data_IF_001019931400
#
_entry.id   IF_001019931400
#
_cell.length_a   1.000
_cell.length_b   1.000
_cell.length_c   1.000
_cell.angle_alpha   90.00
_cell.angle_beta   90.00
_cell.angle_gamma   90.00
#
_symmetry.space_group_name_H-M   'P 1'
#
loop_
_entity.id
_entity.type
_entity.pdbx_description
1 polymer ?
#
# COMPACT_ATOMS: atom_id res chain seq x y z
N UNK A 1 -1.40 -13.83 -6.53
CA UNK A 1 -0.15 -14.06 -6.08
C UNK A 1 1.02 -12.98 -6.81
N UNK A 2 2.07 -12.77 -6.05
CA UNK A 2 3.08 -12.09 -6.56
C UNK A 2 4.13 -13.18 -6.69
N UNK A 3 4.38 -13.47 -8.12
CA UNK A 3 5.73 -14.46 -8.26
C UNK A 3 7.28 -13.93 -7.98
N UNK A 4 7.70 -15.03 -7.57
CA UNK A 4 9.23 -14.32 -7.19
C UNK A 4 10.18 -14.51 -8.64
N UNK A 5 11.21 -14.11 -8.54
CA UNK A 5 11.69 -13.54 -10.14
C UNK A 5 11.84 -15.36 -10.60
N UNK A 6 11.74 -16.19 -9.76
CA UNK A 6 12.66 -17.41 -10.13
C UNK A 6 11.11 -18.75 -10.39
N UNK A 7 10.13 -18.11 -9.88
CA UNK A 7 8.88 -18.59 -10.25
C UNK A 7 8.66 -17.96 -11.63
N UNK A 8 8.84 -16.46 -11.69
CA UNK A 8 8.42 -16.29 -13.16
C UNK A 8 8.95 -16.68 -14.20
N UNK A 9 10.27 -16.92 -14.24
CA UNK A 9 11.09 -17.46 -15.16
C UNK A 9 11.07 -19.16 -15.15
N UNK A 10 10.46 -19.90 -14.35
CA UNK A 10 9.65 -21.13 -14.65
C UNK A 10 8.41 -21.26 -15.31
N UNK A 11 7.59 -20.17 -15.26
CA UNK A 11 6.31 -19.92 -15.72
C UNK A 11 6.22 -19.37 -17.19
N UNK A 12 7.73 -18.97 -17.48
CA UNK A 12 7.79 -18.36 -18.63
C UNK A 12 8.70 -19.38 -20.05
N UNK A 13 9.11 -20.13 -19.19
CA UNK A 13 9.61 -21.24 -19.73
C UNK A 13 8.88 -22.28 -20.39
N UNK A 14 7.55 -22.41 -19.14
CA UNK A 14 6.55 -23.48 -19.75
C UNK A 14 5.70 -22.64 -20.73
N UNK A 15 5.42 -21.33 -20.64
CA UNK A 15 4.75 -20.69 -21.57
C UNK A 15 5.32 -20.78 -23.11
N UNK A 16 7.04 -20.85 -23.15
CA UNK A 16 7.42 -20.69 -24.78
C UNK A 16 7.57 -22.43 -24.74
N UNK A 17 8.13 -23.32 -24.00
CA UNK A 17 7.25 -24.55 -24.74
C UNK A 17 5.64 -25.04 -25.10
N UNK A 18 4.88 -24.47 -24.64
CA UNK A 18 3.25 -24.47 -24.58
C UNK A 18 3.03 -23.72 -26.66
N UNK A 19 3.64 -22.60 -26.73
CA UNK A 19 4.01 -22.24 -27.86
C UNK A 19 4.23 -22.58 -28.47
N UNK A 20 6.02 -23.47 -28.46
CA UNK A 20 6.21 -24.43 -29.37
C UNK A 20 5.35 -25.48 -29.94
N UNK A 21 4.47 -25.93 -29.12
CA UNK A 21 3.67 -27.03 -29.14
C UNK A 21 2.17 -26.60 -29.84
N UNK A 22 2.18 -25.11 -30.46
CA UNK A 22 1.31 -24.38 -31.06
C UNK A 22 0.22 -24.20 -30.26
N UNK A 23 -0.07 -24.12 -29.02
CA UNK A 23 -0.22 -23.25 -28.49
C UNK A 23 -0.48 -21.41 -28.56
N UNK A 24 -1.91 -21.17 -28.58
CA UNK A 24 -1.87 -19.75 -28.64
C UNK A 24 -2.24 -19.11 -27.04
N UNK A 25 -1.56 -18.12 -26.37
CA UNK A 25 -1.36 -17.77 -24.69
C UNK A 25 -2.09 -16.19 -24.62
N UNK A 26 -2.92 -15.74 -23.95
CA UNK A 26 -3.43 -14.58 -23.80
C UNK A 26 -2.42 -14.28 -22.24
N UNK A 27 -1.94 -13.54 -22.42
CA UNK A 27 -1.51 -12.99 -20.95
C UNK A 27 -1.66 -11.37 -20.51
N UNK A 28 -2.26 -11.43 -19.33
CA UNK A 28 -2.75 -9.87 -18.77
C UNK A 28 -1.43 -9.80 -17.65
N UNK A 29 -1.04 -9.09 -17.75
CA UNK A 29 -0.05 -8.39 -16.84
C UNK A 29 0.14 -6.54 -16.81
N UNK A 30 0.47 -5.88 -16.39
CA UNK A 30 0.99 -4.66 -15.79
C UNK A 30 2.62 -4.34 -15.83
N UNK A 31 3.29 -5.55 -15.49
CA UNK A 31 4.74 -5.52 -15.43
C UNK A 31 5.65 -5.48 -16.79
N UNK A 32 5.99 -4.58 -17.61
CA UNK A 32 6.60 -4.57 -18.67
C UNK A 32 8.12 -5.79 -19.08
N UNK A 33 8.57 -6.13 -17.73
CA UNK A 33 9.59 -6.93 -18.09
C UNK A 33 8.79 -8.01 -18.49
N UNK A 34 7.60 -8.79 -17.93
CA UNK A 34 7.22 -9.74 -18.34
C UNK A 34 6.75 -9.71 -19.97
N UNK A 35 6.06 -8.73 -20.09
CA UNK A 35 5.98 -8.03 -21.71
C UNK A 35 6.59 -7.92 -22.59
N UNK A 36 8.10 -7.60 -22.24
CA UNK A 36 9.07 -7.45 -23.10
C UNK A 36 9.82 -9.19 -23.35
N UNK A 37 9.63 -9.61 -21.85
CA UNK A 37 10.81 -11.19 -22.18
C UNK A 37 9.80 -12.32 -23.02
N UNK A 38 8.28 -12.42 -23.21
CA UNK A 38 7.44 -13.24 -23.27
C UNK A 38 6.49 -13.35 -24.66
N UNK A 39 6.19 -11.88 -25.23
CA UNK A 39 5.35 -11.50 -25.88
C UNK A 39 5.83 -11.30 -27.46
N UNK A 40 4.28 -11.49 -28.10
CA UNK A 40 5.13 -10.86 -29.52
C UNK A 40 4.17 -9.97 -29.65
N UNK A 41 2.95 -9.45 -29.65
CA UNK A 41 2.34 -8.52 -29.58
C UNK A 41 2.13 -8.03 -28.19
N UNK A 42 1.79 -7.14 -27.84
CA UNK A 42 1.20 -6.43 -26.75
C UNK A 42 -0.25 -5.30 -27.16
N UNK A 43 -1.15 -5.21 -26.63
CA UNK A 43 -2.56 -4.73 -26.69
C UNK A 43 -2.59 -4.08 -25.53
N UNK A 44 -2.29 -2.70 -25.73
CA UNK A 44 -2.63 -1.88 -24.19
C UNK A 44 -4.27 -1.24 -24.41
N UNK A 45 -4.71 -1.67 -22.93
CA UNK A 45 -6.01 -0.91 -23.20
C UNK A 45 -5.85 -0.29 -21.72
N UNK A 46 -6.64 1.24 -21.61
CA UNK A 46 -6.76 2.00 -20.45
C UNK A 46 -8.45 2.74 -20.06
N UNK A 47 -8.67 2.63 -19.17
CA UNK A 47 -10.19 3.23 -19.03
C UNK A 47 -11.38 2.64 -19.39
N UNK A 48 -10.90 1.18 -20.07
CA UNK A 48 -12.46 0.36 -21.07
C UNK A 48 -11.96 0.41 -22.40
N UNK A 49 -10.71 1.42 -23.12
CA UNK A 49 -10.51 2.14 -24.88
C UNK A 49 -9.13 1.33 -25.23
N UNK A 50 -9.56 0.65 -25.93
CA UNK A 50 -8.11 0.09 -27.32
C UNK A 50 -7.47 1.54 -27.41
N UNK A 51 -6.21 1.07 -26.49
CA UNK A 51 -5.30 2.71 -27.10
C UNK A 51 -4.54 2.26 -28.19
N UNK A 52 -4.13 0.70 -28.44
CA UNK A 52 -3.59 0.91 -29.10
C UNK A 52 -2.82 -1.08 -29.40
N UNK A 53 -2.20 -1.67 -30.09
CA UNK A 53 -1.77 -3.08 -30.75
C UNK A 53 -0.12 -2.92 -31.65
N UNK A 54 1.09 -3.31 -30.81
CA UNK A 54 2.47 -3.35 -31.12
C UNK A 54 2.40 -4.60 -31.11
N UNK A 55 3.93 -4.55 -32.39
CA UNK A 55 4.72 -5.92 -32.61
C UNK A 55 5.61 -5.56 -31.07
N UNK A 56 6.03 -6.25 -30.65
CA UNK A 56 7.31 -6.48 -29.83
C UNK A 56 8.71 -6.99 -29.89
N UNK A 57 9.61 -5.93 -30.36
CA UNK A 57 10.56 -6.26 -30.96
C UNK A 57 11.96 -5.64 -30.00
N UNK A 58 13.32 -5.67 -30.58
CA UNK A 58 14.37 -5.47 -29.77
C UNK A 58 14.41 -3.73 -29.58
N UNK A 59 13.40 -3.19 -30.26
CA UNK A 59 13.00 -1.71 -29.79
C UNK A 59 12.28 -1.13 -29.23
N UNK A 60 11.45 -2.33 -28.70
CA UNK A 60 10.17 -1.81 -27.84
C UNK A 60 10.92 -1.39 -26.35
N UNK A 61 10.45 -0.53 -25.95
CA UNK A 61 10.98 0.64 -24.63
C UNK A 61 10.22 0.06 -23.99
N UNK A 62 10.58 0.26 -22.42
CA UNK A 62 9.38 0.18 -21.31
C UNK A 62 8.79 1.60 -21.29
N UNK A 63 9.45 2.64 -21.27
CA UNK A 63 9.03 3.84 -21.40
C UNK A 63 7.73 3.82 -22.59
N UNK A 64 8.22 3.93 -23.78
CA UNK A 64 6.59 3.64 -24.79
C UNK A 64 5.92 2.95 -24.35
N UNK A 65 5.70 1.52 -23.48
CA UNK A 65 4.93 0.90 -23.48
C UNK A 65 3.96 1.83 -22.46
N UNK A 66 4.65 1.99 -21.16
CA UNK A 66 4.12 2.74 -20.11
C UNK A 66 3.71 4.04 -20.41
N UNK A 67 4.44 4.87 -21.47
CA UNK A 67 2.85 5.67 -22.07
C UNK A 67 2.08 5.64 -22.49
N UNK A 68 1.99 4.36 -23.20
CA UNK A 68 0.76 3.79 -23.88
C UNK A 68 -0.20 3.61 -22.58
N UNK A 69 -0.04 2.74 -21.94
CA UNK A 69 -0.53 2.59 -20.49
C UNK A 69 -1.03 3.20 -19.53
N UNK A 70 -0.23 4.36 -19.13
CA UNK A 70 -0.54 5.85 -18.29
C UNK A 70 -1.15 7.15 -19.23
N UNK A 71 -0.73 7.03 -20.32
CA UNK A 71 -1.13 7.98 -20.74
C UNK A 71 -0.57 9.54 -20.71
N UNK A 72 0.74 9.39 -19.76
CA UNK A 72 1.38 10.71 -19.83
C UNK A 72 2.86 9.89 -19.63
N UNK A 73 4.06 10.71 -19.67
CA UNK A 73 5.64 10.49 -19.67
C UNK A 73 5.54 10.80 -17.91
N UNK A 74 6.39 9.47 -17.50
CA UNK A 74 6.29 8.83 -16.62
C UNK A 74 7.46 9.28 -15.76
N UNK A 75 8.14 9.79 -15.29
CA UNK A 75 9.70 10.48 -14.85
C UNK A 75 10.07 9.00 -14.16
N UNK A 76 10.85 8.12 -14.63
CA UNK A 76 11.77 6.87 -13.81
C UNK A 76 12.51 7.28 -12.91
N UNK A 77 13.10 8.66 -12.64
CA UNK A 77 14.02 8.89 -11.79
C UNK A 77 13.21 10.31 -10.94
N UNK A 78 13.64 9.58 -9.82
CA UNK A 78 13.07 10.72 -8.87
C UNK A 78 14.84 11.25 -8.25
N UNK A 79 14.64 12.66 -8.15
CA UNK A 79 15.86 13.39 -7.24
C UNK A 79 15.15 13.16 -5.74
N UNK A 80 16.39 12.56 -5.52
CA UNK A 80 16.67 11.97 -4.09
C UNK A 80 17.21 13.16 -3.21
N UNK A 81 16.60 14.00 -2.64
CA UNK A 81 16.91 15.16 -1.59
C UNK A 81 18.05 14.45 -0.70
N UNK A 82 18.97 14.60 -0.44
CA UNK A 82 20.10 13.74 0.88
C UNK A 82 19.86 14.43 1.27
N UNK A 83 19.03 14.69 2.96
CA UNK A 83 18.98 15.04 4.03
C UNK A 83 19.63 14.47 5.05
N UNK A 84 20.49 14.97 5.90
CA UNK A 84 20.90 14.56 7.04
C UNK A 84 19.71 14.14 7.87
N UNK A 85 19.83 13.06 8.38
CA UNK A 85 18.92 11.81 9.01
C UNK A 85 18.60 13.12 10.84
N UNK A 86 17.21 13.45 10.65
CA UNK A 86 16.62 14.27 11.62
C UNK A 86 17.04 13.35 13.44
N UNK A 87 16.13 13.79 14.15
CA UNK A 87 16.26 13.29 15.76
C UNK A 87 15.76 11.66 15.66
N UNK A 88 15.93 10.96 16.38
CA UNK A 88 15.53 9.58 16.20
C UNK A 88 13.68 9.03 16.77
N UNK A 89 12.76 8.89 15.48
CA UNK A 89 11.05 8.45 16.21
C UNK A 89 11.04 7.36 17.04
N UNK A 90 11.63 6.18 16.26
CA UNK A 90 11.38 4.92 16.03
C UNK A 90 12.65 4.53 16.52
N UNK A 91 12.63 3.69 17.90
CA UNK A 91 13.96 3.13 18.07
C UNK A 91 13.29 1.69 18.69
N UNK A 92 13.73 0.18 18.51
CA UNK A 92 13.28 -0.89 18.68
C UNK A 92 14.50 -1.50 19.06
N UNK A 93 15.02 -2.40 20.68
CA UNK A 93 15.45 -3.15 21.03
C UNK A 93 15.15 -4.29 21.16
N UNK A 94 16.01 -5.21 20.35
CA UNK A 94 15.67 -7.18 21.28
C UNK A 94 13.98 -7.19 20.85
N UNK A 95 13.09 -6.76 19.65
CA UNK A 95 12.15 -7.01 19.71
C UNK A 95 11.72 -8.40 19.26
N UNK A 96 10.90 -9.15 19.73
CA UNK A 96 10.74 -10.58 19.95
C UNK A 96 8.90 -10.20 19.36
N UNK A 97 8.18 -11.34 18.81
CA UNK A 97 7.31 -11.61 18.48
C UNK A 97 6.97 -12.68 17.74
N UNK A 98 5.73 -13.55 18.17
CA UNK A 98 5.15 -14.45 17.86
C UNK A 98 3.68 -14.27 16.83
N UNK A 99 3.78 -15.36 15.84
CA UNK A 99 2.95 -15.27 14.64
C UNK A 99 1.79 -15.87 15.16
N UNK A 100 0.50 -15.57 14.27
CA UNK A 100 -0.73 -16.22 14.74
C UNK A 100 -0.83 -18.28 14.96
N UNK A 101 0.37 -18.41 14.89
CA UNK A 101 0.29 -20.05 14.85
C UNK A 101 1.46 -20.14 16.57
N UNK A 102 1.60 -19.28 17.30
CA UNK A 102 2.75 -18.86 18.64
C UNK A 102 3.79 -19.33 17.84
N UNK A 103 4.65 -19.16 16.63
CA UNK A 103 5.88 -19.75 16.72
C UNK A 103 6.45 -18.28 16.66
N UNK A 104 7.70 -18.46 16.68
CA UNK A 104 9.02 -17.04 16.85
C UNK A 104 8.75 -16.38 15.07
N UNK A 105 8.31 -15.04 15.07
CA UNK A 105 8.32 -14.48 13.62
C UNK A 105 9.41 -13.21 13.84
N UNK A 106 9.50 -12.71 14.99
CA UNK A 106 10.62 -11.85 15.22
C UNK A 106 11.52 -12.35 16.34
N UNK A 107 12.78 -12.24 16.52
CA UNK A 107 13.60 -12.80 17.48
C UNK A 107 15.23 -11.75 17.10
N UNK A 108 14.84 -11.22 18.43
CA UNK A 108 16.13 -9.81 19.15
C UNK A 108 16.21 -8.88 17.59
N UNK A 109 14.72 -8.24 17.03
CA UNK A 109 14.61 -7.88 15.71
C UNK A 109 15.31 -5.91 16.33
N UNK A 110 16.35 -5.31 15.67
CA UNK A 110 16.63 -3.93 15.94
C UNK A 110 16.67 -3.41 14.83
N UNK A 111 15.72 -1.72 15.20
CA UNK A 111 15.63 -0.89 13.96
C UNK A 111 15.81 0.76 14.86
N UNK A 112 16.07 1.94 13.81
CA UNK A 112 16.04 2.87 14.29
C UNK A 112 15.44 3.35 13.01
N UNK A 113 14.57 4.44 13.26
CA UNK A 113 13.88 5.60 12.04
C UNK A 113 14.18 6.74 12.69
N UNK A 114 14.43 7.55 11.67
CA UNK A 114 14.95 9.26 12.02
C UNK A 114 13.73 9.76 11.37
N UNK A 115 13.67 11.08 11.73
CA UNK A 115 12.96 12.02 11.65
C UNK A 115 13.21 12.28 9.75
N UNK A 116 11.88 12.52 8.44
CA UNK A 116 12.45 12.73 7.65
C UNK A 116 13.53 11.31 6.45
N UNK A 117 12.90 10.42 7.26
CA UNK A 117 13.55 9.38 6.62
C UNK A 117 12.83 8.20 6.22
N UNK A 118 12.64 8.06 5.41
CA UNK A 118 12.19 6.35 4.57
C UNK A 118 13.15 5.34 4.72
N UNK A 119 12.48 4.69 5.59
CA UNK A 119 13.79 3.31 5.83
C UNK A 119 12.88 2.15 5.06
N UNK A 120 13.40 1.36 4.16
CA UNK A 120 12.66 0.87 3.42
C UNK A 120 13.43 -1.22 3.74
N UNK A 121 12.34 -1.86 4.47
CA UNK A 121 12.13 -3.11 4.50
C UNK A 121 12.06 -4.60 3.91
N UNK A 122 12.80 -5.06 3.29
CA UNK A 122 12.96 -5.58 1.99
C UNK A 122 12.94 -7.60 2.93
N UNK A 123 11.87 -8.08 2.30
CA UNK A 123 11.80 -9.90 2.71
C UNK A 123 11.30 -10.44 1.64
N UNK A 124 10.79 -11.29 1.88
CA UNK A 124 10.00 -12.44 1.22
C UNK A 124 8.81 -12.91 1.77
N UNK A 125 7.27 -12.63 1.54
CA UNK A 125 6.46 -13.21 2.32
C UNK A 125 6.54 -14.02 3.67
N UNK A 126 5.96 -13.79 4.78
CA UNK A 126 6.49 -14.42 5.77
C UNK A 126 7.08 -14.37 6.47
N UNK A 127 8.23 -13.89 6.33
CA UNK A 127 9.65 -13.22 7.28
C UNK A 127 9.13 -12.24 8.10
N UNK A 128 8.72 -11.94 8.99
CA UNK A 128 7.82 -10.93 9.99
C UNK A 128 7.49 -9.32 9.72
N UNK A 129 7.67 -9.31 8.54
CA UNK A 129 7.32 -8.10 7.92
C UNK A 129 6.04 -7.63 8.61
N UNK A 130 4.47 -8.40 8.69
CA UNK A 130 3.66 -8.45 8.86
C UNK A 130 3.50 -8.17 10.19
N UNK A 131 4.35 -8.95 11.52
CA UNK A 131 4.23 -9.24 13.03
C UNK A 131 4.72 -7.85 13.30
N UNK A 132 5.77 -7.24 12.86
CA UNK A 132 6.52 -6.52 12.94
C UNK A 132 5.39 -4.58 12.81
N UNK A 133 5.02 -4.64 11.51
CA UNK A 133 4.03 -3.80 11.64
C UNK A 133 3.03 -3.85 12.55
N UNK A 134 2.27 -5.27 12.95
CA UNK A 134 1.16 -5.35 13.57
C UNK A 134 1.58 -4.82 15.64
N UNK A 135 3.05 -4.69 15.81
CA UNK A 135 3.26 -4.52 17.12
C UNK A 135 3.94 -3.29 17.18
N UNK A 136 4.11 -2.80 15.94
CA UNK A 136 4.40 -1.00 15.97
C UNK A 136 2.90 -0.60 15.93
N UNK A 137 1.94 -1.17 15.35
CA UNK A 137 0.77 -0.47 16.06
C UNK A 137 -0.19 -0.54 17.07
N UNK A 138 0.46 -1.84 17.69
CA UNK A 138 -0.43 -2.38 18.62
C UNK A 138 -1.34 -3.03 18.42
N UNK A 139 -1.37 -3.71 17.50
CA UNK A 139 -2.44 -4.36 16.63
C UNK A 139 -2.14 -6.01 17.01
N UNK A 140 -0.68 -6.20 17.73
CA UNK A 140 0.00 -7.27 18.22
C UNK A 140 0.46 -6.89 19.46
N UNK A 141 0.69 -7.98 20.33
CA UNK A 141 1.59 -8.12 21.43
C UNK A 141 2.95 -8.41 20.83
N UNK A 142 4.28 -7.64 21.16
CA UNK A 142 5.42 -7.93 21.83
C UNK A 142 5.83 -9.25 22.34
N UNK A 143 6.62 -10.20 22.21
CA UNK A 143 6.81 -11.46 23.90
C UNK A 143 8.03 -10.71 24.35
N UNK A 144 9.00 -9.94 23.99
CA UNK A 144 10.11 -9.15 24.69
C UNK A 144 10.63 -8.18 24.12
N UNK A 145 11.58 -7.70 24.58
CA UNK A 145 12.03 -6.09 23.82
C UNK A 145 11.46 -4.73 24.68
N UNK A 146 12.17 -3.79 23.60
CA UNK A 146 11.71 -2.60 24.01
C UNK A 146 11.23 -1.76 22.63
N UNK A 147 10.18 -1.27 22.52
CA UNK A 147 9.68 -0.53 21.69
C UNK A 147 9.86 1.41 22.11
N UNK A 148 10.37 2.09 21.58
CA UNK A 148 10.65 3.43 21.99
C UNK A 148 10.24 4.33 20.82
N UNK A 149 9.49 5.32 21.19
CA UNK A 149 8.56 6.44 20.43
C UNK A 149 8.89 7.52 21.00
N UNK A 150 9.61 8.30 19.80
CA UNK A 150 10.15 9.82 20.41
C UNK A 150 11.13 9.67 22.32
N UNK A 151 11.59 8.83 22.04
CA UNK A 151 12.45 8.34 23.16
C UNK A 151 11.99 7.58 24.38
N UNK A 152 10.37 7.30 24.68
CA UNK A 152 9.46 7.36 25.60
C UNK A 152 9.02 5.57 25.18
N UNK A 153 9.15 4.84 26.15
CA UNK A 153 8.90 3.50 25.96
C UNK A 153 7.05 3.33 26.03
N UNK A 154 6.91 2.96 24.70
CA UNK A 154 5.74 2.55 24.12
C UNK A 154 5.15 1.23 23.48
N UNK A 155 5.73 0.04 24.16
CA UNK A 155 5.58 -1.30 24.27
C UNK A 155 4.26 -1.66 24.52
N UNK A 156 3.29 -2.70 23.59
CA UNK A 156 2.25 -3.03 23.95
C UNK A 156 1.10 -2.23 24.45
N UNK A 157 1.20 -1.31 23.78
CA UNK A 157 0.00 -0.10 24.10
C UNK A 157 -1.07 -0.62 22.96
N UNK A 158 -2.53 -0.13 23.75
CA UNK A 158 -3.59 -0.58 22.67
C UNK A 158 -3.34 0.41 21.64
N UNK A 159 -4.37 -0.17 19.72
CA UNK A 159 -3.80 0.60 18.68
C UNK A 159 -4.22 2.38 19.08
N UNK A 160 -5.21 2.51 19.70
CA UNK A 160 -5.85 4.08 20.11
C UNK A 160 -4.55 4.79 20.46
N UNK A 161 -3.91 4.28 21.26
CA UNK A 161 -2.77 5.18 22.11
C UNK A 161 -1.67 5.27 20.42
N UNK A 162 -1.36 4.62 20.02
CA UNK A 162 -0.17 4.75 18.65
C UNK A 162 -0.84 5.83 18.06
N UNK A 163 -2.33 5.55 17.29
CA UNK A 163 -2.45 6.19 16.71
C UNK A 163 -2.40 7.92 17.26
N UNK A 164 -3.19 8.05 18.11
CA UNK A 164 -3.50 9.44 18.94
C UNK A 164 -1.75 9.95 19.17
N UNK A 165 -0.63 8.95 19.07
CA UNK A 165 0.55 9.57 19.35
C UNK A 165 1.15 9.86 17.72
N UNK A 166 0.39 9.76 16.61
CA UNK A 166 0.94 10.10 15.24
C UNK A 166 1.54 8.60 14.59
N UNK A 167 1.19 7.35 14.98
CA UNK A 167 1.76 6.71 13.97
C UNK A 167 0.61 6.08 13.40
N UNK A 168 0.61 5.97 11.86
CA UNK A 168 -0.42 5.41 11.10
C UNK A 168 0.05 4.40 10.11
N UNK A 169 -0.81 3.72 10.21
CA UNK A 169 -0.82 2.49 9.61
C UNK A 169 -1.50 2.12 8.32
N UNK A 170 -0.70 1.91 6.88
CA UNK A 170 -1.26 1.69 5.97
C UNK A 170 -1.14 -0.34 5.60
N UNK A 171 -1.92 -0.37 6.20
CA UNK A 171 -1.75 -1.92 5.75
C UNK A 171 -1.88 -2.47 4.04
N UNK A 172 -1.14 -3.66 4.25
CA UNK A 172 -0.76 -4.27 2.83
C UNK A 172 -2.31 -4.83 2.58
N UNK A 173 -3.18 -5.86 3.43
CA UNK A 173 -4.59 -6.30 2.97
C UNK A 173 -5.64 -4.93 2.98
N UNK A 174 -6.08 -4.37 2.36
CA UNK A 174 -6.98 -3.46 1.31
C UNK A 174 -8.15 -3.75 2.21
N UNK A 175 -8.52 -5.06 1.72
CA UNK A 175 -10.20 -5.82 1.62
C UNK A 175 -10.26 -6.16 3.42
N UNK A 176 -9.75 -6.46 4.25
CA UNK A 176 -9.87 -7.43 5.45
C UNK A 176 -9.21 -5.95 6.56
N UNK A 177 -8.55 -5.36 6.48
CA UNK A 177 -7.64 -5.08 7.51
C UNK A 177 -8.36 -3.01 7.15
N UNK A 178 -8.16 -2.71 5.66
CA UNK A 178 -7.65 -1.53 5.28
C UNK A 178 -8.97 -0.91 5.36
N UNK A 179 -10.45 -1.33 4.50
CA UNK A 179 -11.24 -0.76 4.57
C UNK A 179 -12.41 -1.42 5.01
N UNK A 180 -13.43 -1.10 5.05
CA UNK A 180 -15.06 -1.74 5.88
C UNK A 180 -15.72 -1.79 4.28
N UNK A 181 -15.30 -2.81 3.63
CA UNK A 181 -15.95 -2.71 1.62
C UNK A 181 -17.25 -2.49 1.78
N UNK A 182 -18.32 -2.73 2.84
CA UNK A 182 -19.81 -2.72 2.55
C UNK A 182 -20.44 -0.90 3.19
N UNK A 183 -18.79 -0.61 3.68
CA UNK A 183 -19.35 0.74 3.64
C UNK A 183 -19.20 1.79 2.84
N UNK A 184 -19.57 3.01 2.96
CA UNK A 184 -19.51 4.15 1.88
C UNK A 184 -18.26 5.07 2.36
N UNK A 185 -17.41 5.49 1.10
CA UNK A 185 -16.23 5.79 0.72
C UNK A 185 -16.16 7.14 2.15
N UNK A 186 -17.14 7.82 2.74
CA UNK A 186 -17.09 8.92 3.23
C UNK A 186 -17.18 8.30 4.63
N UNK A 187 -17.72 6.74 5.17
CA UNK A 187 -17.34 6.87 6.14
C UNK A 187 -16.57 5.69 6.48
N UNK A 188 -16.09 5.59 5.89
CA UNK A 188 -14.08 4.69 5.51
C UNK A 188 -13.58 5.68 6.01
N UNK A 189 -13.41 7.03 4.91
CA UNK A 189 -12.73 8.14 5.73
C UNK A 189 -12.67 9.10 6.96
N UNK A 190 -13.43 9.00 7.73
CA UNK A 190 -13.63 9.72 9.20
C UNK A 190 -13.49 8.19 9.86
N UNK A 191 -13.75 7.17 9.97
CA UNK A 191 -14.15 6.10 10.82
C UNK A 191 -13.33 6.24 12.39
N UNK A 192 -11.97 7.13 11.99
CA UNK A 192 -10.94 7.19 13.20
C UNK A 192 -10.94 8.14 13.54
N UNK A 193 -11.64 9.16 13.67
CA UNK A 193 -12.09 10.76 13.66
C UNK A 193 -13.68 10.98 13.98
N UNK A 194 -14.68 10.55 13.01
CA UNK A 194 -16.00 10.47 13.34
C UNK A 194 -16.83 10.89 14.71
N UNK A 195 -15.71 10.52 15.74
CA UNK A 195 -16.37 11.12 17.16
C UNK A 195 -15.30 12.22 17.69
N UNK A 196 -15.26 13.10 17.00
CA UNK A 196 -14.06 14.98 17.04
C UNK A 196 -14.61 15.30 16.07
N UNK A 197 -14.57 16.85 16.93
CA UNK A 197 -14.77 17.75 15.43
C UNK A 197 -13.76 18.11 14.79
N UNK A 198 -14.35 18.74 13.16
CA UNK A 198 -15.57 19.27 13.07
C UNK A 198 -16.83 17.75 12.88
N UNK A 199 -17.08 16.46 12.75
CA UNK A 199 -17.16 15.54 11.99
C UNK A 199 -18.54 15.27 13.27
N UNK A 200 -18.24 15.61 14.96
CA UNK A 200 -19.23 15.62 15.58
C UNK A 200 -19.76 16.46 16.28
N UNK A 201 -20.58 16.62 17.22
CA UNK A 201 -20.96 17.18 18.10
C UNK A 201 -22.16 16.85 18.79
N UNK A 202 -21.89 16.72 20.47
CA UNK A 202 -22.63 15.92 21.15
C UNK A 202 -23.39 14.75 20.89
N UNK A 203 -22.38 14.43 20.07
CA UNK A 203 -22.61 12.54 19.97
C UNK A 203 -23.75 12.71 18.50
N UNK A 204 -23.65 13.94 17.96
CA UNK A 204 -24.54 13.96 16.74
C UNK A 204 -23.86 14.08 15.36
N UNK A 205 -23.84 13.30 14.32
CA UNK A 205 -22.43 14.00 12.96
C UNK A 205 -23.03 14.97 12.67
N UNK A 206 -22.23 15.64 11.99
CA UNK A 206 -21.84 16.61 11.04
C UNK A 206 -22.01 16.56 9.64
N UNK A 207 -22.87 16.30 8.85
CA UNK A 207 -22.82 15.51 7.36
C UNK A 207 -21.98 16.85 6.99
N UNK A 208 -22.59 17.64 6.94
CA UNK A 208 -21.35 18.87 5.97
C UNK A 208 -20.14 19.15 6.00
N UNK A 209 -19.43 18.66 7.22
CA UNK A 209 -18.00 18.50 7.70
C UNK A 209 -17.76 17.24 6.87
N UNK A 210 -18.61 16.18 6.76
CA UNK A 210 -18.11 14.77 6.32
C UNK A 210 -18.57 15.13 4.69
N UNK A 211 -19.26 15.75 3.87
CA UNK A 211 -18.99 15.65 2.43
C UNK A 211 -18.21 16.95 2.40
N UNK A 212 -18.02 17.66 2.95
CA UNK A 212 -16.86 18.71 2.46
C UNK A 212 -15.45 18.14 2.63
N UNK A 213 -15.25 16.80 3.44
CA UNK A 213 -13.71 16.29 3.84
C UNK A 213 -14.11 15.41 2.69
N UNK A 214 -15.09 14.59 2.27
CA UNK A 214 -14.98 13.65 1.08
C UNK A 214 -14.36 14.66 0.02
N UNK A 215 -15.47 15.48 -0.54
CA UNK A 215 -14.26 16.37 -1.47
C UNK A 215 -13.08 16.84 -1.70
N UNK A 216 -12.57 17.34 -0.58
CA UNK A 216 -10.95 17.20 -0.43
C UNK A 216 -10.18 16.37 -0.77
N UNK A 217 -10.51 15.07 -0.09
CA UNK A 217 -9.76 13.78 -0.06
C UNK A 217 -9.66 13.59 -1.73
N UNK A 218 -11.08 13.39 -2.22
CA UNK A 218 -11.37 12.74 -3.57
C UNK A 218 -10.39 13.90 -4.41
N UNK A 219 -10.68 15.08 -4.71
CA UNK A 219 -9.73 15.90 -5.13
C UNK A 219 -8.51 15.66 -5.03
N UNK A 220 -7.65 15.41 -3.65
CA UNK A 220 -6.13 15.82 -2.96
C UNK A 220 -6.04 14.43 -3.30
N UNK A 221 -6.32 13.13 -3.07
CA UNK A 221 -6.01 11.58 -3.47
C UNK A 221 -6.15 11.35 -4.93
N UNK A 222 -7.00 12.24 -5.95
CA UNK A 222 -7.37 11.45 -7.29
C UNK A 222 -8.92 10.56 -6.89
N UNK A 223 -9.03 9.97 -6.54
CA UNK A 223 -10.12 9.14 -5.85
C UNK A 223 -11.25 9.08 -7.04
N UNK A 224 -10.68 8.08 -8.06
CA UNK A 224 -11.65 7.86 -9.03
C UNK A 224 -12.94 7.32 -8.48
N UNK A 225 -14.46 7.82 -8.10
CA UNK A 225 -15.34 6.97 -7.63
C UNK A 225 -16.68 7.98 -8.34
N UNK A 226 -17.85 7.29 -8.24
CA UNK A 226 -19.11 8.57 -8.54
C UNK A 226 -19.53 9.19 -7.58
N UNK A 227 -19.40 8.88 -6.12
CA UNK A 227 -20.00 9.41 -5.37
C UNK A 227 -19.35 9.19 -4.29
N UNK A 228 -19.43 9.90 -3.16
CA UNK A 228 -18.67 9.43 -1.59
C UNK A 228 -19.74 8.44 -1.11
N UNK A 229 -20.98 8.18 -1.16
CA UNK A 229 -21.61 7.41 -0.79
C UNK A 229 -21.65 5.77 -1.67
N UNK A 230 -20.65 5.87 -2.77
CA UNK A 230 -20.25 4.21 -3.40
C UNK A 230 -19.41 3.52 -2.37
N UNK A 231 -20.16 2.25 -2.15
CA UNK A 231 -19.35 1.30 -1.16
C UNK A 231 -17.77 1.27 -2.03
N UNK A 232 -17.22 1.00 -0.52
CA UNK A 232 -15.96 0.59 -1.03
C UNK A 232 -15.41 -0.85 -2.17
N UNK A 233 -16.01 -1.50 -1.62
CA UNK A 233 -15.89 -2.27 -2.30
C UNK A 233 -16.03 -2.42 -4.59
N UNK A 234 -16.54 -1.50 -4.85
CA UNK A 234 -17.15 -1.01 -5.86
C UNK A 234 -16.00 -0.10 -6.52
N UNK A 235 -14.63 -0.05 -5.86
CA UNK A 235 -13.56 0.60 -6.76
C UNK A 235 -12.82 -0.27 -6.60
N UNK A 236 -11.64 -0.14 -8.10
CA UNK A 236 -10.47 -0.81 -8.11
C UNK A 236 -9.69 -0.64 -6.96
N UNK A 237 -8.08 -1.80 -7.23
CA UNK A 237 -8.18 -1.95 -5.91
C UNK A 237 -7.04 -0.56 -5.79
N UNK A 238 -6.26 -0.03 -6.94
CA UNK A 238 -5.54 1.69 -6.57
C UNK A 238 -6.29 2.79 -5.99
N UNK A 239 -8.06 2.86 -6.17
CA UNK A 239 -9.02 3.67 -5.56
C UNK A 239 -8.66 3.35 -4.42
N UNK A 240 -9.08 2.29 -3.86
CA UNK A 240 -9.05 1.14 -2.52
C UNK A 240 -7.93 2.05 -1.70
N UNK A 241 -6.83 1.70 -2.42
CA UNK A 241 -5.71 2.09 -1.64
C UNK A 241 -5.54 3.87 -1.03
N UNK A 242 -6.15 4.88 -2.62
CA UNK A 242 -6.60 6.07 -2.02
C UNK A 242 -7.10 6.31 -1.78
N UNK A 243 -8.34 5.61 -0.79
CA UNK A 243 -8.94 5.89 -0.26
C UNK A 243 -8.20 5.75 1.26
N UNK A 244 -7.60 4.73 1.52
CA UNK A 244 -7.04 4.27 2.52
C UNK A 244 -5.62 5.64 2.93
N UNK A 245 -5.04 5.96 1.71
CA UNK A 245 -4.31 7.27 2.17
C UNK A 245 -4.69 8.18 2.48
N UNK A 246 -5.94 8.56 2.22
CA UNK A 246 -6.87 9.61 2.80
C UNK A 246 -6.97 9.33 4.28
N UNK A 247 -8.07 8.12 4.60
CA UNK A 247 -7.89 7.92 6.08
C UNK A 247 -7.14 8.26 6.90
N UNK A 248 -5.35 7.72 6.85
CA UNK A 248 -4.47 8.10 7.17
C UNK A 248 -3.86 9.31 7.33
N UNK A 249 -2.74 9.65 6.13
CA UNK A 249 -2.40 10.49 5.90
C UNK A 249 -2.89 12.14 6.54
N UNK A 250 -3.92 12.21 6.10
CA UNK A 250 -4.92 13.64 6.40
C UNK A 250 -5.05 13.51 7.88
N UNK A 251 -4.22 12.97 8.55
CA UNK A 251 -3.75 13.16 10.14
C UNK A 251 -2.64 13.55 10.51
N UNK A 252 -1.59 14.03 9.50
CA UNK A 252 -0.73 15.08 9.42
C UNK A 252 0.39 13.51 10.62
N UNK A 253 0.17 12.35 10.51
CA UNK A 253 1.29 11.23 11.09
C UNK A 253 2.57 11.83 11.57
N UNK A 254 2.85 11.49 12.43
CA UNK A 254 4.45 11.55 12.51
C UNK A 254 5.71 10.61 12.26
N UNK A 255 5.06 9.57 12.13
CA UNK A 255 5.12 8.23 11.63
C UNK A 255 3.98 7.05 10.64
#
# INVERSE_FOLDING_TARGET
>A
AVLTPQEANILFDMLRHMKADGKSIILITHKLEEIISIVDEVTVLRDGELIGSKLVDEHTTKEELTKMMVGRDVLFNFDKNQKAPGAVKVELKGLSASNDKGLPALTDFNLTVHEGEILGLAGVDGNGQKELCEVLTGLRKADGGQFLFKGKEVINQPPVFYINSGISHIPEDRMTTGLALNWSLKKNLIIKKFHKAPFSKNGLLNQKAIDDYWDKCQKEYQIKANSGEDHARALSGGNQQKVIFGKWLERSPSV
#
